data_IF_024642858124
#
_entry.id   IF_024642858124
#
_cell.length_a   1.000
_cell.length_b   1.000
_cell.length_c   1.000
_cell.angle_alpha   90.00
_cell.angle_beta   90.00
_cell.angle_gamma   90.00
#
_symmetry.space_group_name_H-M   'P 1'
#
loop_
_entity.id
_entity.type
_entity.pdbx_description
1 polymer ?
#
# COMPACT_ATOMS: atom_id res chain seq x y z
N UNK A 1 -5.38 8.73 6.96
CA UNK A 1 -4.87 7.29 5.98
C UNK A 1 -3.51 6.61 6.55
N UNK A 2 -2.45 7.13 7.46
CA UNK A 2 -1.49 6.65 8.15
C UNK A 2 -0.45 5.62 6.80
N UNK A 3 -0.28 6.53 6.05
CA UNK A 3 0.69 5.93 4.77
C UNK A 3 1.93 7.28 4.79
N UNK A 4 2.65 7.08 4.38
CA UNK A 4 4.09 7.89 4.38
C UNK A 4 3.94 8.92 3.10
N UNK A 5 4.20 10.45 2.80
CA UNK A 5 3.83 11.47 1.73
C UNK A 5 5.35 11.83 2.02
N UNK A 6 5.65 11.70 0.63
CA UNK A 6 6.75 12.06 0.96
C UNK A 6 6.89 13.60 0.43
N UNK A 7 8.41 14.55 0.32
CA UNK A 7 8.77 16.15 0.47
C UNK A 7 8.42 16.34 -1.11
N UNK A 8 8.61 15.21 -2.00
CA UNK A 8 8.71 15.64 -3.27
C UNK A 8 6.94 15.43 -3.87
N UNK A 9 6.54 14.41 -3.34
CA UNK A 9 5.01 14.64 -3.40
C UNK A 9 4.16 15.90 -2.50
N UNK A 10 4.70 16.78 -1.51
CA UNK A 10 4.17 17.69 -1.20
C UNK A 10 3.95 19.08 -1.81
N UNK A 11 5.36 18.71 -2.80
CA UNK A 11 5.81 20.09 -4.12
C UNK A 11 5.10 19.89 -4.95
N UNK A 12 5.10 18.59 -5.41
CA UNK A 12 4.21 17.94 -6.37
C UNK A 12 2.66 18.55 -6.32
N UNK A 13 2.32 18.18 -5.07
CA UNK A 13 0.69 18.88 -4.76
C UNK A 13 0.50 20.38 -5.13
N UNK A 14 1.53 21.06 -5.10
CA UNK A 14 1.29 22.66 -4.65
C UNK A 14 1.88 22.97 -5.83
N UNK A 15 2.49 22.19 -6.80
CA UNK A 15 2.95 22.84 -8.22
C UNK A 15 1.38 22.56 -9.48
N UNK A 16 0.87 20.85 -8.99
CA UNK A 16 0.69 20.53 -10.30
C UNK A 16 -1.13 20.84 -10.18
N UNK A 17 -1.42 21.09 -8.64
CA UNK A 17 -2.75 21.99 -8.47
C UNK A 17 -2.34 23.29 -8.52
N UNK A 18 -1.52 24.03 -8.49
CA UNK A 18 -1.74 24.98 -9.22
C UNK A 18 -1.66 25.47 -10.38
N UNK A 19 -0.78 24.74 -11.23
CA UNK A 19 -0.63 24.74 -12.08
C UNK A 19 -2.14 24.33 -13.43
N UNK A 20 -2.84 23.21 -12.82
CA UNK A 20 -3.70 22.23 -13.86
C UNK A 20 -5.12 22.53 -13.41
N UNK A 21 -5.34 22.75 -12.09
CA UNK A 21 -6.42 22.79 -11.18
C UNK A 21 -7.13 24.46 -10.95
N UNK A 22 -7.63 24.79 -11.93
CA UNK A 22 -8.13 25.92 -12.24
C UNK A 22 -9.46 26.64 -11.36
N UNK A 23 -10.33 25.62 -10.94
CA UNK A 23 -11.75 25.84 -10.78
C UNK A 23 -11.49 25.77 -8.68
N UNK A 24 -10.46 25.70 -8.21
CA UNK A 24 -10.11 25.81 -6.62
C UNK A 24 -9.02 26.35 -6.93
N UNK A 25 -8.99 27.24 -5.59
CA UNK A 25 -7.66 28.12 -4.48
C UNK A 25 -6.93 26.99 -4.02
N UNK A 26 -5.28 27.68 -3.88
CA UNK A 26 -4.59 27.05 -2.87
C UNK A 26 -5.15 27.51 -0.89
N UNK A 27 -4.33 27.45 -0.57
CA UNK A 27 -4.22 25.64 -0.24
C UNK A 27 -4.62 24.51 -0.15
N UNK A 28 -6.33 24.58 -0.23
CA UNK A 28 -7.60 23.88 -0.26
C UNK A 28 -7.09 22.77 -1.32
N UNK A 29 -6.96 22.84 -2.58
CA UNK A 29 -6.73 22.11 -3.76
C UNK A 29 -5.46 21.34 -3.79
N UNK A 30 -4.53 21.88 -2.62
CA UNK A 30 -3.02 20.55 -2.73
C UNK A 30 -3.40 19.58 -1.46
N UNK A 31 -4.43 20.22 -0.85
CA UNK A 31 -4.48 19.61 0.55
C UNK A 31 -5.20 18.39 -0.07
N UNK A 32 -6.60 18.72 -0.87
CA UNK A 32 -7.12 17.46 -1.13
C UNK A 32 -6.62 16.89 -1.87
N UNK A 33 -5.76 17.36 -3.14
CA UNK A 33 -4.74 16.14 -3.60
C UNK A 33 -3.83 15.48 -2.96
N UNK A 34 -3.71 15.61 -1.87
CA UNK A 34 -2.61 14.69 -0.74
C UNK A 34 -3.59 13.92 -0.15
N UNK A 35 -4.75 14.24 0.18
CA UNK A 35 -5.46 13.33 0.69
C UNK A 35 -6.18 12.26 -0.16
N UNK A 36 -6.60 12.41 -1.24
CA UNK A 36 -6.97 11.78 -2.56
C UNK A 36 -5.65 10.83 -2.86
N UNK A 37 -4.91 11.17 -2.61
CA UNK A 37 -3.56 10.35 -2.88
C UNK A 37 -2.97 9.19 -1.72
N UNK A 38 -3.41 10.20 -0.18
CA UNK A 38 -2.93 8.93 0.62
C UNK A 38 -4.31 7.93 0.66
N UNK A 39 -5.44 8.41 0.45
CA UNK A 39 -6.68 7.70 0.53
C UNK A 39 -6.56 6.44 -0.68
N UNK A 40 -6.35 6.92 -1.99
CA UNK A 40 -5.69 6.16 -2.76
C UNK A 40 -4.74 4.68 -2.43
N UNK A 41 -3.30 5.26 -2.10
CA UNK A 41 -2.69 4.10 -1.33
C UNK A 41 -3.06 3.23 -0.49
N UNK A 42 -4.08 4.24 0.39
CA UNK A 42 -4.38 3.18 1.61
C UNK A 42 -5.16 2.54 0.86
N UNK A 43 -6.29 2.38 0.07
CA UNK A 43 -7.33 1.84 -0.92
C UNK A 43 -6.25 0.50 -1.68
N UNK A 44 -5.33 0.34 -1.82
CA UNK A 44 -4.40 -0.35 -2.65
C UNK A 44 -3.88 -1.49 -1.57
N UNK A 45 -3.32 -0.75 -0.34
CA UNK A 45 -2.59 -1.33 0.49
C UNK A 45 -3.96 -2.46 1.35
N UNK A 46 -5.00 -2.15 1.39
CA UNK A 46 -6.52 -3.41 1.58
C UNK A 46 -6.78 -3.93 0.54
N UNK A 47 -6.31 -3.64 -0.84
CA UNK A 47 -6.84 -4.12 -1.51
C UNK A 47 -6.04 -5.50 -2.37
N UNK A 48 -6.32 -6.78 -2.68
CA UNK A 48 -5.48 -7.22 -3.80
C UNK A 48 -4.85 -6.96 -4.69
N UNK A 49 -3.53 -7.28 -4.77
CA UNK A 49 -2.69 -6.32 -5.91
C UNK A 49 -3.08 -7.51 -7.37
N UNK A 50 -3.43 -6.15 -8.30
CA UNK A 50 -3.44 -6.85 -9.87
C UNK A 50 -3.27 -7.63 -10.50
N UNK A 51 -1.58 -8.04 -10.43
CA UNK A 51 -1.12 -9.05 -10.61
C UNK A 51 -1.58 -10.35 -10.06
N UNK A 52 -1.74 -10.58 -8.87
CA UNK A 52 -2.32 -11.83 -8.03
C UNK A 52 -4.05 -11.86 -8.23
N UNK A 53 -5.20 -11.06 -8.42
CA UNK A 53 -5.78 -10.91 -9.03
C UNK A 53 -5.72 -11.52 -10.46
N UNK A 54 -5.29 -11.61 -11.37
CA UNK A 54 -5.07 -11.78 -12.76
C UNK A 54 -4.59 -13.32 -13.09
N UNK A 55 -3.78 -13.40 -12.18
CA UNK A 55 -3.44 -14.64 -11.90
C UNK A 55 -4.95 -15.86 -11.35
N UNK A 56 -5.22 -14.79 -10.46
CA UNK A 56 -6.29 -15.99 -9.59
C UNK A 56 -7.71 -16.03 -10.65
N UNK A 57 -8.02 -14.76 -11.55
CA UNK A 57 -8.62 -14.94 -12.64
C UNK A 57 -8.54 -16.09 -13.85
N UNK A 58 -7.12 -16.40 -13.95
CA UNK A 58 -6.42 -17.18 -15.20
C UNK A 58 -6.38 -18.76 -14.54
N UNK A 59 -6.07 -18.71 -13.25
CA UNK A 59 -6.32 -20.05 -12.47
C UNK A 59 -7.93 -20.38 -12.24
N UNK A 60 -8.72 -19.39 -12.12
CA UNK A 60 -10.47 -20.09 -12.23
C UNK A 60 -11.00 -20.37 -13.75
N UNK A 61 -10.19 -20.03 -15.12
CA UNK A 61 -10.56 -20.40 -16.10
C UNK A 61 -10.02 -21.75 -16.20
N UNK A 62 -9.06 -21.76 -16.00
CA UNK A 62 -8.29 -22.81 -16.27
C UNK A 62 -8.90 -24.24 -15.65
N UNK A 63 -9.62 -23.90 -14.28
CA UNK A 63 -9.94 -24.51 -13.57
C UNK A 63 -11.56 -25.15 -14.16
N UNK A 64 -11.99 -24.31 -14.61
CA UNK A 64 -13.61 -24.34 -15.70
C UNK A 64 -13.00 -24.87 -16.81
N UNK A 65 -11.95 -24.98 -17.54
CA UNK A 65 -11.70 -25.73 -18.92
C UNK A 65 -10.95 -27.36 -18.35
N UNK A 66 -10.57 -27.42 -17.23
CA UNK A 66 -10.13 -28.36 -16.71
C UNK A 66 -11.80 -29.54 -16.31
N UNK A 67 -12.40 -29.00 -15.89
CA UNK A 67 -13.66 -29.69 -15.56
C UNK A 67 -14.56 -29.82 -16.76
N UNK A 68 -14.45 -29.03 -17.80
CA UNK A 68 -15.20 -29.94 -19.08
C UNK A 68 -14.60 -30.79 -19.78
N UNK A 69 -12.89 -30.24 -20.15
CA UNK A 69 -11.90 -31.48 -20.47
C UNK A 69 -12.55 -32.74 -19.82
N UNK A 70 -12.31 -33.25 -18.45
CA UNK A 70 -12.44 -34.50 -17.84
C UNK A 70 -14.29 -34.82 -18.35
N UNK A 71 -14.71 -34.03 -19.34
CA UNK A 71 -15.99 -34.80 -19.46
C UNK A 71 -16.11 -35.72 -20.72
N UNK A 72 -14.66 -35.42 -21.70
CA UNK A 72 -14.64 -35.54 -22.76
C UNK A 72 -13.63 -36.71 -22.60
N UNK A 73 -13.57 -37.90 -23.73
CA UNK A 73 -13.12 -39.09 -23.69
C UNK A 73 -12.53 -39.65 -25.02
N UNK A 74 -11.68 -38.03 -25.82
CA UNK A 74 -10.88 -37.94 -26.87
C UNK A 74 -9.63 -37.74 -26.46
N UNK A 75 -8.35 -38.44 -27.30
CA UNK A 75 -7.20 -38.54 -27.33
C UNK A 75 -6.47 -37.20 -27.29
N UNK A 76 -7.48 -36.00 -28.06
CA UNK A 76 -7.06 -34.23 -27.81
C UNK A 76 -7.25 -33.81 -26.62
N UNK A 77 -8.14 -34.14 -26.06
CA UNK A 77 -8.91 -34.09 -24.88
C UNK A 77 -7.73 -33.93 -23.64
N UNK A 78 -7.35 -34.90 -23.85
CA UNK A 78 -6.31 -35.67 -23.27
C UNK A 78 -5.59 -34.86 -22.64
N UNK A 79 -4.58 -34.78 -24.33
CA UNK A 79 -2.94 -34.49 -24.45
C UNK A 79 -3.55 -32.83 -23.80
N UNK A 80 -4.72 -32.11 -23.96
CA UNK A 80 -4.49 -30.45 -23.24
C UNK A 80 -4.86 -30.44 -22.21
N UNK A 81 -5.56 -31.86 -21.62
CA UNK A 81 -5.54 -32.24 -20.28
C UNK A 81 -3.93 -31.78 -19.35
N UNK A 82 -3.53 -32.55 -19.79
CA UNK A 82 -1.68 -32.71 -19.10
C UNK A 82 -1.04 -31.29 -19.41
N UNK A 83 -1.29 -30.43 -20.65
CA UNK A 83 -0.97 -29.43 -20.40
C UNK A 83 -1.32 -28.17 -19.66
N UNK A 84 -2.58 -28.18 -19.14
CA UNK A 84 -3.41 -27.56 -18.39
C UNK A 84 -3.06 -27.67 -17.00
N UNK A 85 -2.78 -28.99 -16.71
CA UNK A 85 -2.66 -29.41 -15.19
C UNK A 85 -1.23 -28.87 -15.10
N UNK A 86 -0.20 -28.89 -15.61
CA UNK A 86 1.35 -28.24 -15.64
C UNK A 86 0.93 -26.99 -15.52
N UNK A 87 0.55 -26.16 -16.50
CA UNK A 87 0.17 -24.86 -16.57
C UNK A 87 -0.96 -24.51 -15.25
N UNK A 88 -2.16 -25.03 -14.59
CA UNK A 88 -2.60 -24.94 -13.33
C UNK A 88 -1.29 -24.74 -12.17
N UNK A 89 -0.72 -25.76 -12.34
CA UNK A 89 0.39 -26.56 -10.83
C UNK A 89 1.70 -25.00 -10.77
N UNK A 90 1.98 -24.42 -12.15
CA UNK A 90 2.77 -23.73 -12.17
C UNK A 90 2.12 -21.98 -11.85
N UNK A 91 0.71 -22.16 -12.15
CA UNK A 91 0.19 -20.47 -11.80
C UNK A 91 -0.12 -20.86 -10.48
N UNK A 92 -0.54 -21.66 -9.81
CA UNK A 92 -0.88 -21.51 -8.34
C UNK A 92 0.36 -21.72 -7.49
N UNK A 93 0.90 -22.38 -7.45
CA UNK A 93 2.78 -21.91 -7.36
C UNK A 93 3.18 -20.64 -6.93
N UNK A 94 2.84 -19.79 -7.86
CA UNK A 94 3.05 -18.56 -8.10
C UNK A 94 2.20 -17.79 -7.62
N UNK A 95 1.26 -18.38 -7.42
CA UNK A 95 -0.31 -17.74 -6.51
C UNK A 95 0.31 -17.58 -5.31
N UNK A 96 0.49 -18.86 -4.80
CA UNK A 96 0.91 -18.92 -3.35
C UNK A 96 1.54 -18.51 -2.85
N UNK A 97 2.71 -18.10 -3.39
CA UNK A 97 4.29 -17.29 -2.99
C UNK A 97 3.74 -15.88 -3.17
N UNK A 98 3.01 -15.62 -3.86
CA UNK A 98 2.66 -14.20 -4.30
C UNK A 98 1.38 -13.20 -3.39
N UNK A 99 0.76 -14.56 -2.80
CA UNK A 99 -0.39 -14.37 -1.70
C UNK A 99 0.48 -14.23 -0.30
N UNK A 100 1.26 -15.02 0.13
CA UNK A 100 2.04 -15.44 1.33
C UNK A 100 3.20 -13.87 1.34
N UNK A 101 3.46 -13.13 0.33
CA UNK A 101 4.01 -12.13 0.20
C UNK A 101 3.67 -10.73 0.50
N UNK A 102 2.14 -10.90 -0.31
CA UNK A 102 1.19 -9.66 -0.21
C UNK A 102 1.14 -10.09 1.99
N UNK A 103 0.41 -10.97 2.18
CA UNK A 103 0.04 -10.79 3.51
C UNK A 103 0.47 -10.43 4.41
N UNK A 104 2.12 -10.45 4.29
CA UNK A 104 3.45 -10.69 5.26
C UNK A 104 3.57 -8.89 4.92
N UNK A 105 3.61 -8.50 3.67
CA UNK A 105 3.72 -6.89 3.49
C UNK A 105 2.80 -5.98 4.32
N UNK A 106 1.22 -6.52 3.86
CA UNK A 106 0.09 -6.13 4.86
C UNK A 106 0.20 -6.18 6.32
N UNK A 107 0.75 -7.32 6.88
CA UNK A 107 0.99 -7.45 8.56
C UNK A 107 2.24 -6.49 8.83
N UNK A 108 3.12 -6.20 8.43
CA UNK A 108 4.35 -5.10 8.59
C UNK A 108 3.74 -3.92 8.58
N UNK A 109 3.05 -3.48 7.61
CA UNK A 109 2.31 -1.94 7.10
C UNK A 109 1.18 -2.45 8.48
N UNK A 110 0.36 -2.96 8.75
CA UNK A 110 -0.42 -2.70 10.04
C UNK A 110 0.40 -2.99 11.23
N UNK A 111 1.66 -3.48 11.48
CA UNK A 111 2.58 -3.51 12.62
C UNK A 111 3.13 -1.80 13.07
N UNK A 112 3.68 -1.55 12.02
CA UNK A 112 4.09 0.07 11.59
C UNK A 112 3.00 1.42 12.35
N UNK A 113 1.51 0.91 11.84
CA UNK A 113 0.47 1.57 12.04
C UNK A 113 0.23 1.39 13.18
N UNK A 114 0.38 -0.05 14.05
CA UNK A 114 0.14 0.06 15.56
C UNK A 114 1.08 0.85 16.37
N UNK A 115 2.34 0.41 15.91
CA UNK A 115 3.25 1.10 16.88
C UNK A 115 2.96 2.55 16.34
N UNK A 116 2.78 3.43 15.72
CA UNK A 116 2.97 4.72 15.64
C UNK A 116 1.09 4.97 16.49
N UNK A 117 0.73 4.18 16.78
CA UNK A 117 -0.98 4.31 17.55
C UNK A 117 -0.38 4.58 18.81
N UNK A 118 0.30 3.40 19.49
CA UNK A 118 0.93 3.39 20.88
C UNK A 118 1.69 4.10 20.85
N UNK A 119 2.09 5.10 20.12
CA UNK A 119 3.12 6.25 20.06
C UNK A 119 2.55 7.27 20.93
N UNK A 120 1.36 8.01 19.91
CA UNK A 120 0.62 8.94 20.20
C UNK A 120 -0.51 8.71 21.71
N UNK A 121 -0.76 7.74 21.48
CA UNK A 121 -1.96 7.08 23.11
C UNK A 121 -0.67 7.10 24.14
N UNK A 122 0.73 6.80 24.06
CA UNK A 122 1.53 7.13 25.31
C UNK A 122 1.94 8.82 25.59
N UNK A 123 2.07 9.41 24.28
CA UNK A 123 1.99 10.75 24.57
C UNK A 123 0.99 11.61 25.06
N UNK A 124 -0.21 11.34 24.51
CA UNK A 124 -1.40 11.99 25.03
C UNK A 124 -1.56 11.09 26.99
N UNK A 125 -1.47 10.10 27.30
CA UNK A 125 -1.05 9.91 28.60
C UNK A 125 -0.24 10.64 29.49
N UNK A 126 0.90 10.60 28.84
CA UNK A 126 2.00 11.80 29.79
C UNK A 126 1.09 12.79 29.70
N UNK A 127 1.20 13.88 28.44
CA UNK A 127 0.07 15.13 28.93
C UNK A 127 -1.06 14.83 29.81
N UNK A 128 -1.77 14.07 30.09
CA UNK A 128 -2.67 13.82 30.77
C UNK A 128 -2.01 13.90 32.65
N UNK A 129 -1.33 13.26 32.29
CA UNK A 129 0.04 12.91 33.71
C UNK A 129 0.65 13.99 33.99
N UNK A 130 1.06 15.01 33.37
CA UNK A 130 1.57 15.85 33.41
C UNK A 130 0.69 17.12 33.93
N UNK A 131 -0.72 17.39 33.44
CA UNK A 131 -1.55 17.92 34.35
C UNK A 131 -2.21 17.31 35.27
N UNK A 132 -2.53 16.68 35.62
CA UNK A 132 -2.40 15.59 36.81
C UNK A 132 -1.48 15.79 37.79
N UNK A 133 -0.66 16.11 37.61
CA UNK A 133 0.91 16.07 38.47
C UNK A 133 1.00 14.60 38.82
N UNK A 134 1.22 13.47 37.87
CA UNK A 134 1.00 12.27 38.40
C UNK A 134 2.89 12.11 37.65
N UNK A 135 4.11 12.68 38.48
CA UNK A 135 5.58 12.55 38.14
C UNK A 135 5.98 10.96 37.80
N UNK A 136 5.26 10.43 38.72
CA UNK A 136 5.90 8.47 38.69
C UNK A 136 5.13 8.22 37.65
N UNK A 137 3.83 8.51 36.96
CA UNK A 137 3.64 8.04 35.52
C UNK A 137 4.31 8.33 34.67
N UNK A 138 4.08 9.50 34.75
CA UNK A 138 4.97 10.56 33.26
C UNK A 138 6.48 9.78 33.35
N UNK A 139 7.19 9.56 34.70
CA UNK A 139 8.58 9.08 34.29
C UNK A 139 8.75 7.86 33.87
N UNK A 140 7.96 6.72 34.37
CA UNK A 140 7.61 5.42 33.57
C UNK A 140 7.42 5.75 32.12
N UNK A 141 6.11 6.57 31.58
CA UNK A 141 6.27 7.09 30.63
C UNK A 141 7.21 7.17 29.18
N UNK A 142 7.69 8.37 30.02
CA UNK A 142 8.83 9.22 29.21
C UNK A 142 10.25 8.21 29.37
N UNK A 143 10.95 7.78 30.08
CA UNK A 143 11.99 6.89 30.23
C UNK A 143 11.89 5.81 29.81
N UNK A 144 10.41 5.06 29.91
CA UNK A 144 10.52 3.22 29.85
C UNK A 144 9.63 2.92 28.55
N UNK A 145 8.37 3.31 28.43
CA UNK A 145 7.67 2.66 27.58
C UNK A 145 7.57 3.81 26.56
N UNK A 146 7.70 5.19 25.92
CA UNK A 146 8.16 5.63 25.00
C UNK A 146 9.24 5.08 24.11
N UNK A 147 10.46 5.25 24.40
CA UNK A 147 11.84 4.42 24.19
C UNK A 147 11.54 3.34 23.73
N UNK A 148 10.88 2.61 24.39
CA UNK A 148 10.70 0.77 23.75
C UNK A 148 10.00 0.83 22.53
N UNK A 149 9.26 2.08 22.10
CA UNK A 149 8.28 1.99 21.30
C UNK A 149 9.05 2.77 20.17
N UNK A 150 9.53 3.80 20.80
CA UNK A 150 10.22 4.46 19.37
C UNK A 150 11.24 3.33 18.62
N UNK A 151 12.01 2.64 19.06
CA UNK A 151 13.06 1.61 19.51
C UNK A 151 12.86 0.27 18.44
N UNK A 152 11.31 0.28 18.54
CA UNK A 152 10.89 -0.81 17.87
C UNK A 152 10.09 -0.08 16.71
N UNK A 153 9.72 1.07 16.48
CA UNK A 153 9.53 1.62 15.01
C UNK A 153 10.63 1.62 14.22
N UNK A 154 11.74 2.19 14.68
CA UNK A 154 12.78 2.68 14.33
C UNK A 154 13.74 0.89 13.79
N UNK A 155 13.52 0.12 14.39
CA UNK A 155 13.91 -1.22 13.82
C UNK A 155 12.79 -1.81 12.72
N UNK A 156 11.33 -1.64 12.90
CA UNK A 156 10.73 -1.73 11.47
C UNK A 156 10.90 -1.47 10.49
N UNK A 157 11.10 0.11 10.64
CA UNK A 157 11.63 1.08 9.50
C UNK A 157 12.89 0.65 8.68
N UNK A 158 14.00 -0.04 9.55
CA UNK A 158 14.94 -0.09 8.92
C UNK A 158 14.71 -1.69 8.03
N UNK A 159 13.85 -2.66 8.58
CA UNK A 159 13.52 -3.52 7.62
C UNK A 159 12.48 -3.05 6.83
N UNK A 160 11.91 -2.52 6.81
CA UNK A 160 10.83 -1.97 5.48
C UNK A 160 12.52 -1.26 4.49
N UNK A 161 13.17 0.00 4.79
CA UNK A 161 14.01 0.31 3.72
C UNK A 161 14.92 -0.57 2.98
N UNK A 162 15.13 -1.75 4.03
CA UNK A 162 16.05 -2.93 2.98
C UNK A 162 15.34 -3.42 2.06
N UNK A 163 14.23 -3.74 1.68
CA UNK A 163 13.54 -4.66 0.99
C UNK A 163 12.67 -4.00 -0.26
N UNK A 164 12.79 -2.96 -0.05
CA UNK A 164 12.14 -1.58 -1.40
C UNK A 164 12.30 -2.50 -2.28
N UNK A 165 13.34 -3.18 -2.92
CA UNK A 165 13.29 -3.63 -4.31
C UNK A 165 12.54 -5.06 -4.70
N UNK A 166 11.11 -5.01 -5.16
CA UNK A 166 10.34 -6.40 -4.89
C UNK A 166 9.45 -6.57 -4.19
N UNK A 167 8.89 -5.14 -3.28
CA UNK A 167 7.43 -5.01 -2.79
C UNK A 167 5.83 -5.10 -3.42
N UNK A 168 5.38 -5.56 -3.30
CA UNK A 168 4.08 -5.53 -3.90
C UNK A 168 3.53 -4.74 -3.69
N UNK A 169 3.49 -3.70 -2.32
CA UNK A 169 2.26 -2.54 -1.76
C UNK A 169 3.27 -1.51 -1.67
N UNK A 170 2.43 -0.04 -1.99
CA UNK A 170 3.46 0.76 -1.95
C UNK A 170 2.81 1.46 -0.76
N UNK A 171 3.99 1.83 0.42
CA UNK A 171 3.28 2.47 1.52
C UNK A 171 3.25 3.57 1.67
N UNK A 172 4.23 4.60 0.71
CA UNK A 172 3.79 6.13 0.52
C UNK A 172 3.47 6.71 -0.73
N UNK A 173 3.05 8.08 -0.44
CA UNK A 173 2.97 8.79 -1.51
C UNK A 173 4.15 9.54 -2.27
N UNK A 174 4.11 9.47 -3.64
CA UNK A 174 5.15 10.15 -4.40
C UNK A 174 4.50 11.03 -5.24
N UNK A 175 5.41 11.46 -6.22
CA UNK A 175 5.00 12.61 -7.06
C UNK A 175 4.52 11.52 -8.42
N UNK A 176 4.70 10.58 -8.40
CA UNK A 176 3.80 9.90 -9.75
C UNK A 176 2.36 9.77 -9.30
N UNK A 177 2.31 9.44 -8.04
CA UNK A 177 1.14 9.31 -7.78
C UNK A 177 -0.12 10.64 -7.38
N UNK A 178 0.66 11.58 -7.62
CA UNK A 178 -0.25 12.68 -7.04
C UNK A 178 -0.45 13.64 -9.02
N UNK A 179 0.68 12.64 -9.72
CA UNK A 179 -0.05 13.32 -11.17
C UNK A 179 -0.42 12.41 -11.87
N UNK A 180 -1.03 11.35 -11.25
CA UNK A 180 -2.21 10.30 -11.69
C UNK A 180 -3.43 10.82 -11.05
N UNK A 181 -3.21 11.32 -10.02
CA UNK A 181 -4.78 11.87 -9.87
C UNK A 181 -5.08 13.44 -10.04
N UNK A 182 -4.45 14.15 -10.38
CA UNK A 182 -4.69 14.89 -11.30
C UNK A 182 -4.83 15.04 -12.93
N UNK A 183 -4.34 13.77 -13.34
CA UNK A 183 -4.46 13.03 -14.88
C UNK A 183 -6.02 12.64 -15.10
N UNK A 184 -6.62 12.02 -13.96
CA UNK A 184 -7.77 11.73 -13.71
C UNK A 184 -8.79 13.00 -13.47
N UNK A 185 -8.57 14.01 -12.34
CA UNK A 185 -9.26 15.09 -12.78
C UNK A 185 -9.67 16.00 -13.78
N UNK A 186 -8.53 16.33 -14.38
CA UNK A 186 -8.09 17.22 -15.54
C UNK A 186 -8.49 16.47 -16.66
N UNK A 187 -7.93 14.83 -16.87
CA UNK A 187 -8.33 14.46 -18.01
C UNK A 187 -6.98 14.39 -18.78
N UNK A 188 -5.71 15.12 -18.36
CA UNK A 188 -4.56 15.34 -18.83
C UNK A 188 -3.92 14.37 -18.91
N UNK A 189 -2.97 13.76 -19.83
CA UNK A 189 -2.39 12.65 -20.12
C UNK A 189 -1.03 12.97 -18.63
N UNK A 190 -0.99 11.68 -17.88
CA UNK A 190 0.45 11.44 -16.81
C UNK A 190 1.64 12.32 -17.98
N UNK A 191 1.97 11.71 -18.96
CA UNK A 191 3.00 11.96 -19.36
C UNK A 191 3.83 13.06 -19.74
N UNK A 192 2.59 14.07 -19.94
CA UNK A 192 2.72 15.54 -19.91
C UNK A 192 2.69 15.90 -18.90
N UNK A 193 2.36 15.54 -17.50
CA UNK A 193 2.22 16.06 -16.49
C UNK A 193 4.07 15.83 -15.79
N UNK A 194 4.79 14.80 -15.85
CA UNK A 194 6.03 14.90 -15.73
C UNK A 194 7.22 15.62 -16.55
N UNK A 195 6.60 16.02 -17.76
CA UNK A 195 7.62 15.91 -19.47
C UNK A 195 7.11 17.94 -18.56
N UNK A 196 6.71 18.68 -17.63
CA UNK A 196 6.47 19.82 -18.05
C UNK A 196 7.53 20.50 -17.06
N UNK A 197 8.63 20.08 -16.36
CA UNK A 197 9.94 20.26 -15.75
C UNK A 197 11.18 20.69 -16.23
#
# INVERSE_FOLDING_TARGET
HGVRITDNALIACATLSDRYISDRFLPDKAIDLMDEAASMIRTEIDSMPSELDEISRKIMQLEIERQALNKEDDDASHERLLTLEKELSELKSKSDVMRAQWEDEKREIGNLKNIKQQIEDVKLQMEDAERNYNLDLLAKLKYGKLPELESKLEDLKKKGDMDEDGRLLKEQVDEPEIAEIVSKWTGIPVSKLVEAE
#
